data_IF_300203164177
#
_entry.id   IF_300203164177
#
_cell.length_a   1.000
_cell.length_b   1.000
_cell.length_c   1.000
_cell.angle_alpha   90.00
_cell.angle_beta   90.00
_cell.angle_gamma   90.00
#
_symmetry.space_group_name_H-M   'P 1'
#
loop_
_entity.id
_entity.type
_entity.pdbx_description
1 polymer ?
#
# COMPACT_ATOMS: atom_id res chain seq x y z
N UNK A 1 3.47 -3.08 7.78
CA UNK A 1 2.47 -1.78 8.22
C UNK A 1 0.84 -2.68 7.16
N UNK A 2 0.15 -2.76 8.30
CA UNK A 2 -1.32 -3.61 8.29
C UNK A 2 -1.83 -2.33 6.91
N UNK A 3 -2.77 -3.31 6.17
CA UNK A 3 -3.69 -2.29 4.94
C UNK A 3 -4.89 -1.19 5.51
N UNK A 4 -5.27 -1.81 7.04
CA UNK A 4 -5.97 -0.06 7.56
C UNK A 4 -4.55 0.58 8.25
N UNK A 5 -3.60 0.52 8.24
CA UNK A 5 -3.06 1.28 8.88
C UNK A 5 -2.34 2.37 7.98
N UNK A 6 -2.23 1.70 6.53
CA UNK A 6 -2.19 2.39 5.57
C UNK A 6 -3.30 3.37 5.11
N UNK A 7 -4.37 2.62 5.01
CA UNK A 7 -5.57 3.55 4.86
C UNK A 7 -5.43 4.93 5.33
N UNK A 8 -5.24 4.67 6.80
CA UNK A 8 -5.39 5.87 7.81
C UNK A 8 -4.51 6.72 7.38
N UNK A 9 -3.17 6.13 7.39
CA UNK A 9 -1.87 6.75 7.29
C UNK A 9 -2.11 8.00 5.78
N UNK A 10 -2.14 7.36 4.41
CA UNK A 10 -2.57 8.32 3.25
C UNK A 10 -3.69 8.62 2.85
N UNK A 11 -4.61 8.27 3.93
CA UNK A 11 -5.87 8.77 3.35
C UNK A 11 -6.81 8.31 2.12
N UNK A 12 -6.53 6.91 1.51
CA UNK A 12 -6.55 6.17 0.70
C UNK A 12 -7.35 5.06 1.15
N UNK A 13 -8.52 4.16 0.12
CA UNK A 13 -9.05 3.03 0.19
C UNK A 13 -8.14 2.10 -0.07
N UNK A 14 -8.44 1.54 0.63
CA UNK A 14 -8.06 -0.50 0.06
C UNK A 14 -7.93 -0.71 -1.40
N UNK A 15 -9.22 -0.64 -1.33
CA UNK A 15 -9.40 -0.76 -3.35
C UNK A 15 -8.08 -0.10 -3.77
N UNK A 16 -7.84 1.12 -3.69
CA UNK A 16 -6.38 1.92 -4.62
C UNK A 16 -5.23 1.25 -4.15
N UNK A 17 -4.97 0.65 -2.78
CA UNK A 17 -3.82 0.23 -2.32
C UNK A 17 -4.13 -1.11 -3.10
N UNK A 18 -4.68 -1.59 -3.42
CA UNK A 18 -5.01 -2.92 -4.00
C UNK A 18 -4.66 -2.58 -5.56
N UNK A 19 -5.34 -1.80 -6.19
CA UNK A 19 -4.76 -1.36 -7.39
C UNK A 19 -3.41 -1.01 -7.76
N UNK A 20 -2.86 -0.81 -6.66
CA UNK A 20 -1.41 -0.27 -6.89
C UNK A 20 -0.65 -1.45 -6.68
N UNK A 21 -1.26 -2.95 -6.16
CA UNK A 21 0.03 -3.94 -5.83
C UNK A 21 -0.81 -4.82 -7.33
N UNK A 22 -1.64 -4.49 -7.94
CA UNK A 22 -2.12 -5.36 -9.39
C UNK A 22 -1.46 -4.52 -10.37
N UNK A 23 -1.06 -3.55 -10.24
CA UNK A 23 -0.60 -2.84 -11.70
C UNK A 23 1.45 -3.00 -10.40
N UNK A 24 1.63 -3.16 -9.63
CA UNK A 24 3.13 -4.06 -9.63
C UNK A 24 3.71 -3.12 -9.20
N UNK A 25 2.99 -1.60 -8.60
CA UNK A 25 4.04 -0.71 -8.11
C UNK A 25 4.52 -0.55 -6.56
N UNK A 26 3.60 -1.71 -5.90
CA UNK A 26 3.92 -2.50 -4.71
C UNK A 26 4.18 -3.91 -4.62
N UNK A 27 4.42 -4.20 -3.89
CA UNK A 27 4.82 -5.61 -3.65
C UNK A 27 4.64 -6.19 -2.10
N UNK A 28 3.74 -6.24 -1.12
CA UNK A 28 4.09 -6.31 -0.25
C UNK A 28 4.16 -7.53 0.13
N UNK A 29 4.29 -8.15 1.19
CA UNK A 29 4.82 -10.04 1.55
C UNK A 29 3.23 -9.87 1.95
N UNK A 30 3.11 -11.40 2.64
CA UNK A 30 2.31 -11.72 3.30
C UNK A 30 3.07 -12.08 4.64
N UNK A 31 2.56 -11.90 5.85
CA UNK A 31 2.40 -12.27 7.16
C UNK A 31 1.99 -14.22 7.43
N UNK A 32 2.35 -14.74 8.44
CA UNK A 32 2.04 -16.31 8.86
C UNK A 32 0.81 -16.54 8.34
N UNK A 33 0.01 -15.61 8.96
CA UNK A 33 -1.38 -15.39 8.89
C UNK A 33 -2.53 -15.16 7.65
N UNK A 34 -1.74 -15.26 6.83
CA UNK A 34 -2.02 -15.01 4.95
C UNK A 34 -1.89 -13.43 4.50
N UNK A 35 -2.19 -12.31 5.82
CA UNK A 35 -2.32 -11.33 5.69
C UNK A 35 -1.36 -9.78 4.61
N UNK A 36 -1.63 -9.21 4.43
CA UNK A 36 -0.74 -8.49 4.01
C UNK A 36 0.34 -7.58 4.61
N UNK A 37 1.75 -7.37 4.25
CA UNK A 37 2.16 -6.69 5.38
C UNK A 37 3.17 -6.05 4.36
N UNK A 38 2.87 -4.60 4.76
CA UNK A 38 3.61 -3.27 4.07
C UNK A 38 5.18 -2.98 4.61
N UNK A 39 5.85 -2.64 3.59
CA UNK A 39 7.35 -2.12 3.75
C UNK A 39 7.33 -0.66 4.32
N UNK A 40 8.10 -0.32 4.24
CA UNK A 40 8.40 1.32 4.18
C UNK A 40 8.57 2.00 2.71
N UNK A 41 9.35 0.66 2.11
CA UNK A 41 9.32 1.11 0.47
C UNK A 41 8.37 0.81 0.06
N UNK A 42 7.32 0.60 0.89
CA UNK A 42 5.97 0.26 -0.22
C UNK A 42 5.67 1.22 0.13
N UNK A 43 5.22 2.28 1.29
CA UNK A 43 4.92 3.10 1.74
C UNK A 43 5.08 4.47 1.28
N UNK A 44 6.74 5.05 0.68
CA UNK A 44 7.21 5.82 0.01
C UNK A 44 7.01 5.75 -1.41
N UNK A 45 6.68 4.40 -1.77
CA UNK A 45 6.36 4.71 -3.26
C UNK A 45 5.02 5.23 -3.33
N UNK A 46 3.64 4.37 -2.11
CA UNK A 46 2.61 4.70 -2.34
C UNK A 46 2.29 6.05 -2.30
N UNK A 47 3.43 6.90 -1.44
CA UNK A 47 3.62 8.34 -1.26
C UNK A 47 3.53 9.10 -2.43
N UNK A 48 4.86 8.51 -3.24
CA UNK A 48 4.95 9.04 -4.62
C UNK A 48 4.04 9.07 -5.11
N UNK A 49 3.45 8.10 -5.59
CA UNK A 49 2.00 8.11 -6.58
C UNK A 49 0.81 9.08 -6.03
N UNK A 50 0.74 8.88 -4.88
CA UNK A 50 -0.01 9.99 -4.08
C UNK A 50 0.13 11.30 -4.44
N UNK A 51 1.40 11.92 -5.08
CA UNK A 51 1.81 13.28 -4.87
C UNK A 51 1.55 13.52 -6.69
N UNK A 52 2.19 12.61 -7.23
CA UNK A 52 2.15 12.58 -8.84
C UNK A 52 0.79 12.21 -9.61
N UNK A 53 -0.03 11.88 -8.71
CA UNK A 53 -1.16 11.80 -9.31
C UNK A 53 -2.00 12.70 -9.06
N UNK A 54 -2.49 13.83 -9.73
CA UNK A 54 -3.37 14.73 -9.43
C UNK A 54 -4.56 14.53 -9.92
#
# INVERSE_FOLDING_TARGET
MKTHELEKELGISKHTIFYYEKEGIITPQRDDNGYRSYSQEDLQKLIMVKFLRN
#
